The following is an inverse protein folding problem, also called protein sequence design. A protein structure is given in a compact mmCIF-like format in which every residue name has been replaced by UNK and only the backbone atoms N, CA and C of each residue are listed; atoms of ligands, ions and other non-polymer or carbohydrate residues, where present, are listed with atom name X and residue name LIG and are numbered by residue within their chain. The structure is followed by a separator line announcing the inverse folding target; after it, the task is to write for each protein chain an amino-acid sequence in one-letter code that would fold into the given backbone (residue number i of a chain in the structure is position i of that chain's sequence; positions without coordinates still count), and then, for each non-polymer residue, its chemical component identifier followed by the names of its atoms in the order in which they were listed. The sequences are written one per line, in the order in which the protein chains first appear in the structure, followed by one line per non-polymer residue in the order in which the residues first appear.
data_IF_045011499273
#
_entry.id   IF_045011499273
#
_cell.length_a   1.000
_cell.length_b   1.000
_cell.length_c   1.000
_cell.angle_alpha   90.00
_cell.angle_beta   90.00
_cell.angle_gamma   90.00
#
_symmetry.space_group_name_H-M   'P 1'
#
loop_
_entity.id
_entity.type
_entity.pdbx_description
1 polymer ?
#
# COMPACT_ATOMS: atom_id res chain seq x y z
N UNK A 1 12.91 -34.54 8.31
CA UNK A 1 14.04 -33.87 8.69
C UNK A 1 13.58 -32.62 7.76
N UNK A 2 14.05 -31.41 9.08
CA UNK A 2 12.98 -30.20 8.17
C UNK A 2 13.95 -29.46 7.58
N UNK A 3 12.82 -28.68 6.50
CA UNK A 3 13.58 -27.26 5.96
C UNK A 3 12.86 -26.21 6.17
N UNK A 4 13.61 -25.26 6.48
CA UNK A 4 13.67 -24.15 7.32
C UNK A 4 14.09 -22.89 6.27
N UNK A 5 12.66 -22.59 5.66
CA UNK A 5 12.82 -21.32 4.71
C UNK A 5 12.61 -20.27 5.57
N UNK A 6 14.08 -19.69 5.80
CA UNK A 6 13.74 -18.08 6.02
C UNK A 6 13.77 -16.98 4.91
N UNK A 7 13.05 -16.08 5.06
CA UNK A 7 12.95 -14.94 3.79
C UNK A 7 12.18 -13.71 4.07
N UNK A 8 13.28 -12.95 3.21
CA UNK A 8 13.95 -11.46 3.82
C UNK A 8 12.67 -10.59 2.66
N UNK A 9 11.83 -9.85 2.99
CA UNK A 9 11.41 -8.84 1.97
C UNK A 9 12.47 -7.06 2.39
N UNK A 10 12.81 -6.52 1.09
CA UNK A 10 13.15 -5.17 1.20
C UNK A 10 12.23 -4.32 0.70
N UNK A 11 11.73 -3.40 1.38
CA UNK A 11 10.81 -2.26 0.82
C UNK A 11 11.92 -1.06 0.18
N UNK A 12 11.69 -0.67 -0.75
CA UNK A 12 12.06 -0.06 -1.90
C UNK A 12 10.92 1.71 -1.79
N UNK A 13 11.08 2.61 -1.36
CA UNK A 13 10.54 3.89 -1.47
C UNK A 13 10.66 4.58 -2.76
N UNK A 14 10.48 4.83 -3.67
CA UNK A 14 10.87 5.37 -4.68
C UNK A 14 10.10 6.76 -4.38
N UNK A 15 11.09 8.03 -4.67
CA UNK A 15 11.08 9.27 -4.06
C UNK A 15 10.08 9.66 -4.88
N UNK A 16 8.93 11.44 -4.43
CA UNK A 16 7.79 11.71 -5.12
C UNK A 16 9.01 13.02 -6.02
N UNK A 17 7.72 13.31 -7.13
CA UNK A 17 7.79 14.27 -7.96
C UNK A 17 6.29 15.24 -7.55
N UNK A 18 7.04 16.50 -7.54
CA UNK A 18 6.24 17.93 -6.28
C UNK A 18 6.17 18.23 -8.27
N UNK A 19 4.87 18.60 -8.57
CA UNK A 19 4.29 19.49 -9.51
C UNK A 19 3.33 20.76 -8.65
N UNK A 20 3.39 22.11 -9.50
CA UNK A 20 2.58 23.08 -8.77
C UNK A 20 1.87 23.58 -10.08
N UNK A 21 0.51 24.13 -9.46
CA UNK A 21 -0.11 25.30 -10.03
C UNK A 21 -1.32 25.51 -9.22
N UNK A 22 -2.11 26.87 -9.46
CA UNK A 22 -2.86 28.01 -8.93
C UNK A 22 -4.54 27.90 -9.62
N UNK A 23 -5.27 27.98 -8.67
CA UNK A 23 -6.51 28.61 -9.18
C UNK A 23 -7.70 29.14 -7.86
N UNK A 24 -8.11 30.30 -8.20
CA UNK A 24 -8.83 30.98 -7.29
C UNK A 24 -10.54 31.00 -7.72
N UNK A 25 -11.68 30.77 -6.63
CA UNK A 25 -12.88 31.59 -7.21
C UNK A 25 -13.87 31.08 -5.55
N UNK A 26 -14.46 32.03 -5.25
CA UNK A 26 -15.42 31.90 -3.79
C UNK A 26 -16.71 31.41 -4.18
N UNK A 27 -17.77 30.77 -3.20
CA UNK A 27 -19.30 31.02 -2.65
C UNK A 27 -19.33 29.96 -1.47
N UNK A 28 -19.65 30.66 -0.24
CA UNK A 28 -20.17 29.83 1.07
C UNK A 28 -22.02 29.12 0.69
N UNK A 29 -22.02 27.90 0.76
CA UNK A 29 -23.37 27.77 1.67
C UNK A 29 -22.74 26.00 2.24
N UNK A 30 -23.56 26.25 3.66
CA UNK A 30 -23.41 25.15 4.51
C UNK A 30 -23.92 23.62 4.07
N UNK A 31 -22.48 22.89 4.11
CA UNK A 31 -22.63 21.14 4.77
C UNK A 31 -21.45 21.51 5.69
N UNK A 32 -21.50 20.39 6.58
CA UNK A 32 -20.13 20.21 7.30
C UNK A 32 -19.16 19.05 6.34
N UNK A 33 -19.02 19.73 5.15
CA UNK A 33 -17.89 19.19 4.35
C UNK A 33 -16.34 19.32 5.29
N UNK A 34 -16.30 18.27 5.66
CA UNK A 34 -14.94 17.52 6.37
C UNK A 34 -13.58 17.66 4.89
N UNK A 35 -13.15 19.15 5.22
CA UNK A 35 -12.84 19.36 3.84
C UNK A 35 -11.99 18.70 3.20
N UNK A 36 -12.55 18.47 1.97
CA UNK A 36 -11.19 17.79 0.91
C UNK A 36 -9.92 18.93 1.16
N UNK A 37 -9.39 18.60 2.32
CA UNK A 37 -8.12 18.42 2.05
C UNK A 37 -7.64 17.64 0.97
N UNK A 38 -7.23 18.23 -0.59
CA UNK A 38 -6.64 17.41 -1.84
C UNK A 38 -5.67 16.30 -0.77
N UNK A 39 -6.07 15.17 -0.05
CA UNK A 39 -5.36 14.19 0.19
C UNK A 39 -4.55 14.19 -0.89
N UNK A 40 -3.47 14.04 -1.32
CA UNK A 40 -2.54 13.45 -2.08
C UNK A 40 -2.99 11.65 -2.12
N UNK A 41 -4.14 11.58 -2.82
CA UNK A 41 -4.34 10.38 -2.65
C UNK A 41 -3.23 9.32 -3.09
N UNK A 42 -2.35 8.91 -2.04
CA UNK A 42 -1.26 7.59 -2.85
C UNK A 42 -1.96 6.70 -3.22
N UNK A 43 -1.35 6.43 -4.31
CA UNK A 43 -1.81 5.20 -5.07
C UNK A 43 -1.04 3.73 -4.01
N UNK A 44 -1.29 3.05 -2.91
CA UNK A 44 -0.17 1.99 -2.56
C UNK A 44 -0.60 0.55 -3.17
N UNK A 45 0.77 0.23 -3.20
CA UNK A 45 0.61 -1.06 -4.44
C UNK A 45 1.18 -2.23 -3.34
N UNK A 46 0.84 -3.32 -3.22
CA UNK A 46 1.77 -4.29 -2.36
C UNK A 46 1.97 -5.62 -3.72
N UNK A 47 3.16 -5.98 -4.04
CA UNK A 47 3.64 -6.98 -4.55
C UNK A 47 3.70 -8.50 -4.09
N UNK A 48 2.70 -9.40 -4.04
CA UNK A 48 2.61 -10.81 -3.82
C UNK A 48 3.65 -11.47 -3.95
N UNK A 49 4.54 -12.12 -3.91
CA UNK A 49 5.17 -13.09 -5.16
C UNK A 49 4.83 -14.62 -4.30
N UNK A 50 4.20 -15.58 -4.67
CA UNK A 50 3.73 -17.08 -4.35
C UNK A 50 4.87 -17.45 -4.79
N UNK A 51 5.56 -18.50 -3.81
CA UNK A 51 6.45 -19.33 -3.90
C UNK A 51 6.80 -20.65 -3.26
N UNK A 52 6.59 -21.84 -4.23
CA UNK A 52 6.68 -23.31 -3.87
C UNK A 52 7.99 -24.18 -4.06
N UNK A 53 8.27 -24.92 -3.46
CA UNK A 53 9.18 -25.72 -3.00
C UNK A 53 10.64 -25.00 -3.74
N UNK A 54 10.71 -23.41 -3.23
CA UNK A 54 12.21 -22.43 -3.71
C UNK A 54 11.72 -22.19 -4.79
N UNK A 55 10.58 -22.42 -5.78
CA UNK A 55 10.23 -21.71 -7.29
C UNK A 55 9.20 -20.55 -7.11
N UNK A 56 8.78 -19.20 -7.82
CA UNK A 56 7.96 -18.58 -7.45
C UNK A 56 7.19 -19.25 -8.62
N UNK A 57 5.80 -19.11 -7.88
CA UNK A 57 4.58 -20.19 -8.53
C UNK A 57 3.41 -18.80 -9.04
N UNK A 58 3.87 -17.71 -8.55
CA UNK A 58 2.84 -16.69 -9.30
C UNK A 58 3.15 -15.43 -8.27
N UNK A 59 2.47 -14.44 -8.82
CA UNK A 59 2.56 -13.21 -8.68
C UNK A 59 1.64 -12.55 -8.62
N UNK A 60 0.82 -11.77 -7.84
CA UNK A 60 -0.06 -10.95 -7.49
C UNK A 60 0.15 -9.45 -7.53
N UNK A 61 -0.56 -8.26 -7.50
CA UNK A 61 -0.06 -7.12 -7.43
C UNK A 61 -1.90 -6.27 -7.08
N UNK A 62 -1.47 -5.66 -5.83
CA UNK A 62 -3.21 -5.47 -5.42
C UNK A 62 -2.59 -3.66 -4.72
N UNK A 63 -3.34 -3.12 -5.29
CA UNK A 63 -3.32 -1.84 -4.67
C UNK A 63 -4.71 -1.34 -3.98
N UNK A 64 -4.37 -0.44 -3.15
CA UNK A 64 -5.21 0.78 -2.54
C UNK A 64 -5.13 2.04 -2.40
N UNK A 65 -6.12 2.65 -2.81
CA UNK A 65 -6.05 4.35 -2.36
C UNK A 65 -5.98 4.69 -1.14
N UNK A 66 -5.17 5.47 -0.39
CA UNK A 66 -4.68 5.93 0.57
C UNK A 66 -4.61 7.70 0.99
N UNK A 67 -5.44 8.12 2.32
CA UNK A 67 -5.17 9.30 2.39
C UNK A 67 -3.85 9.88 2.65
N UNK A 68 -2.77 8.64 3.00
CA UNK A 68 -1.21 9.60 3.59
C UNK A 68 -0.64 8.19 3.84
N UNK A 69 1.07 8.38 3.43
CA UNK A 69 1.69 7.39 3.71
C UNK A 69 1.43 5.98 5.15
N UNK A 70 0.91 7.06 6.52
CA UNK A 70 1.23 6.12 7.38
C UNK A 70 -0.46 4.84 7.20
N UNK A 71 -1.33 5.52 6.66
CA UNK A 71 -2.46 4.88 6.02
C UNK A 71 -2.15 4.15 5.11
N UNK A 72 -1.34 3.96 4.01
CA UNK A 72 -0.57 3.17 3.48
C UNK A 72 0.55 2.02 3.76
N UNK A 73 0.96 2.11 4.81
CA UNK A 73 2.03 1.74 5.63
C UNK A 73 0.81 0.57 6.30
N UNK A 74 0.07 0.89 6.87
CA UNK A 74 -1.16 0.45 7.69
C UNK A 74 -1.85 -0.69 7.03
N UNK A 75 -2.23 0.24 5.84
CA UNK A 75 -2.70 -0.99 4.68
C UNK A 75 -2.06 -2.10 4.25
N UNK A 76 -0.61 -2.06 4.09
CA UNK A 76 0.53 -2.66 3.52
C UNK A 76 0.97 -3.72 4.87
N UNK A 77 0.92 -3.58 6.37
CA UNK A 77 0.73 -4.10 7.01
C UNK A 77 -0.18 -5.18 6.83
N UNK A 78 -1.90 -4.59 6.98
CA UNK A 78 -2.66 -5.38 6.77
C UNK A 78 -2.79 -6.35 5.81
N UNK A 79 -2.40 -6.19 4.76
CA UNK A 79 -2.30 -7.03 3.31
C UNK A 79 -1.08 -8.14 4.05
N UNK A 80 -0.25 -8.17 4.85
CA UNK A 80 1.01 -8.76 4.91
C UNK A 80 -0.34 -10.01 6.72
N UNK A 81 -0.75 -8.99 7.41
CA UNK A 81 -1.50 -10.05 8.49
C UNK A 81 -2.47 -11.01 7.38
N UNK A 82 -3.27 -10.26 6.74
CA UNK A 82 -4.13 -11.01 5.87
C UNK A 82 -3.62 -12.21 5.32
N UNK A 83 -2.62 -12.19 4.38
CA UNK A 83 -2.05 -13.29 3.53
C UNK A 83 -1.09 -14.50 5.23
N UNK A 84 -0.77 -14.25 6.40
CA UNK A 84 -0.35 -14.56 7.14
C UNK A 84 -1.57 -15.53 8.23
N UNK A 85 -2.50 -14.75 8.34
CA UNK A 85 -4.17 -15.60 8.43
C UNK A 85 -5.06 -16.37 7.40
N UNK A 86 -4.26 -16.57 6.07
CA UNK A 86 -4.66 -17.40 5.05
C UNK A 86 -3.72 -18.44 5.34
N UNK A 87 -2.67 -18.16 5.70
CA UNK A 87 -2.03 -19.63 5.96
C UNK A 87 -0.54 -19.46 5.88
N UNK A 88 -0.45 -18.63 4.93
CA UNK A 88 0.85 -17.93 3.99
C UNK A 88 2.09 -17.81 5.04
N UNK A 89 3.43 -18.18 5.02
CA UNK A 89 4.74 -17.72 5.13
C UNK A 89 5.12 -16.11 5.00
N UNK A 90 4.79 -15.11 5.28
CA UNK A 90 5.39 -14.18 4.86
C UNK A 90 7.02 -13.97 5.64
N UNK A 91 7.62 -13.08 4.58
CA UNK A 91 9.30 -13.16 3.83
C UNK A 91 9.88 -11.93 3.86
#
# INVERSE_FOLDING_TARGET
MMKKTLLLAAFGVAGLVSAKDNGNVAKETGKKEKTEQKADVQQCGVVITYWSGGQVVGQETVYSDQPNLASCQAWQNGVKVALQVAGFWLT
#
